data_IF_674768163634
#
_entry.id   IF_674768163634
#
_cell.length_a   1.000
_cell.length_b   1.000
_cell.length_c   1.000
_cell.angle_alpha   90.00
_cell.angle_beta   90.00
_cell.angle_gamma   90.00
#
_symmetry.space_group_name_H-M   'P 1'
#
loop_
_entity.id
_entity.type
_entity.pdbx_description
1 polymer ?
#
# COMPACT_ATOMS: atom_id res chain seq x y z
N UNK A 1 16.01 -30.62 -13.29
CA UNK A 1 16.40 -29.76 -14.11
C UNK A 1 16.66 -28.59 -12.73
N UNK A 2 17.27 -28.67 -12.07
CA UNK A 2 17.18 -28.21 -10.35
C UNK A 2 17.89 -26.81 -10.72
N UNK A 3 17.45 -25.61 -10.50
CA UNK A 3 17.56 -24.14 -10.34
C UNK A 3 18.36 -23.92 -9.17
N UNK A 4 19.62 -23.41 -9.24
CA UNK A 4 20.41 -23.15 -7.76
C UNK A 4 19.83 -21.77 -6.80
N UNK A 5 19.55 -21.72 -5.93
CA UNK A 5 19.21 -20.80 -4.97
C UNK A 5 19.92 -19.57 -5.29
N UNK A 6 21.38 -19.66 -6.07
CA UNK A 6 22.06 -18.41 -6.43
C UNK A 6 21.46 -17.69 -7.67
N UNK A 7 21.27 -18.80 -8.63
CA UNK A 7 21.31 -18.86 -10.12
C UNK A 7 18.99 -18.06 -10.13
N UNK A 8 18.48 -18.14 -8.81
CA UNK A 8 17.09 -18.18 -8.73
C UNK A 8 16.97 -16.53 -8.28
N UNK A 9 18.11 -16.35 -7.66
CA UNK A 9 17.94 -14.91 -6.48
C UNK A 9 18.74 -13.91 -7.94
N UNK A 10 19.89 -14.45 -8.57
CA UNK A 10 20.13 -13.23 -9.50
C UNK A 10 18.96 -13.12 -10.89
N UNK A 11 18.34 -14.49 -11.15
CA UNK A 11 17.02 -14.13 -11.78
C UNK A 11 15.77 -12.99 -11.15
N UNK A 12 15.29 -13.54 -10.01
CA UNK A 12 14.31 -12.19 -9.65
C UNK A 12 15.11 -10.66 -9.48
N UNK A 13 16.32 -10.59 -8.76
CA UNK A 13 16.48 -9.37 -9.04
C UNK A 13 16.70 -9.03 -10.37
N UNK A 14 17.45 -9.63 -11.41
CA UNK A 14 17.53 -8.99 -12.47
C UNK A 14 16.08 -8.30 -12.93
N UNK A 15 14.77 -9.27 -12.13
CA UNK A 15 13.29 -9.24 -13.11
C UNK A 15 13.10 -7.38 -12.54
N UNK A 16 13.27 -7.51 -11.15
CA UNK A 16 12.68 -6.72 -10.31
C UNK A 16 13.78 -5.25 -10.85
N UNK A 17 14.74 -5.28 -11.01
CA UNK A 17 15.31 -4.15 -11.43
C UNK A 17 14.90 -3.73 -12.68
N UNK A 18 14.45 -4.56 -13.68
CA UNK A 18 14.11 -4.36 -15.39
C UNK A 18 12.50 -3.78 -15.25
N UNK A 19 11.84 -4.42 -13.72
CA UNK A 19 10.25 -4.09 -13.63
C UNK A 19 10.37 -2.76 -12.86
N UNK A 20 11.23 -2.50 -12.00
CA UNK A 20 11.04 -1.32 -11.23
C UNK A 20 9.87 -1.99 -10.13
N UNK A 21 9.80 -2.97 -9.70
CA UNK A 21 8.79 -3.59 -8.53
C UNK A 21 8.84 -5.26 -8.40
N UNK A 22 8.20 -6.11 -7.38
CA UNK A 22 8.47 -6.70 -7.29
C UNK A 22 8.35 -8.03 -8.36
N UNK A 23 8.89 -8.66 -9.05
CA UNK A 23 8.63 -9.75 -10.12
C UNK A 23 7.77 -10.66 -9.53
N UNK A 24 7.71 -10.88 -8.61
CA UNK A 24 5.89 -11.81 -8.35
C UNK A 24 5.06 -10.95 -7.68
N UNK A 25 3.24 -11.38 -7.72
CA UNK A 25 2.72 -10.55 -6.92
C UNK A 25 2.57 -11.60 -5.62
N UNK A 26 2.59 -10.90 -4.09
CA UNK A 26 2.44 -11.27 -2.80
C UNK A 26 0.94 -12.23 -2.87
N UNK A 27 0.90 -13.29 -2.29
CA UNK A 27 -0.36 -14.34 -2.79
C UNK A 27 -0.91 -14.07 -1.43
N UNK A 28 -0.38 -13.26 -0.08
CA UNK A 28 -1.39 -13.04 1.01
C UNK A 28 -1.94 -11.86 0.34
N UNK A 29 -3.34 -12.16 0.49
CA UNK A 29 -4.07 -11.03 0.27
C UNK A 29 -4.61 -10.34 1.58
N UNK A 30 -4.34 -10.37 2.98
CA UNK A 30 -4.11 -10.27 3.80
C UNK A 30 -3.28 -8.52 4.59
N UNK A 31 -3.29 -7.39 4.34
CA UNK A 31 -3.31 -6.86 4.79
C UNK A 31 -2.01 -6.71 6.01
N UNK A 32 -0.58 -6.25 6.39
CA UNK A 32 -0.16 -6.09 7.50
C UNK A 32 -0.82 -5.27 8.40
N UNK A 33 -0.40 -5.91 9.79
CA UNK A 33 -1.18 -5.41 10.83
C UNK A 33 -1.59 -3.76 11.14
N UNK A 34 -0.76 -3.07 10.49
CA UNK A 34 -0.72 -1.47 10.42
C UNK A 34 -1.20 -1.21 9.66
N UNK A 35 -1.17 -1.53 8.46
CA UNK A 35 -2.60 -1.04 7.29
C UNK A 35 -3.81 -1.99 7.59
N UNK A 36 -4.10 -2.57 8.17
CA UNK A 36 -5.10 -3.50 8.51
C UNK A 36 -6.18 -2.16 9.66
N UNK A 37 -4.83 -2.01 10.97
CA UNK A 37 -5.85 -1.17 11.47
C UNK A 37 -6.20 0.16 10.75
N UNK A 38 -5.45 0.85 10.04
CA UNK A 38 -5.45 1.91 9.18
C UNK A 38 -6.94 1.91 8.37
N UNK A 39 -7.44 0.70 7.99
CA UNK A 39 -8.41 0.73 7.49
C UNK A 39 -9.47 0.78 8.24
N UNK A 40 -9.65 -0.47 9.25
CA UNK A 40 -10.33 -0.53 10.03
C UNK A 40 -10.94 1.08 10.89
N UNK A 41 -10.06 1.66 11.10
CA UNK A 41 -10.23 2.90 11.82
C UNK A 41 -10.67 3.89 10.66
N UNK A 42 -10.16 4.15 9.34
CA UNK A 42 -11.42 5.19 8.55
C UNK A 42 -12.64 4.63 8.14
N UNK A 43 -13.13 3.10 8.09
CA UNK A 43 -14.34 2.98 7.81
C UNK A 43 -15.36 3.15 9.54
N UNK A 44 -14.32 3.15 10.60
CA UNK A 44 -15.49 3.22 11.79
C UNK A 44 -15.80 5.33 11.70
N UNK A 45 -14.53 6.15 11.06
CA UNK A 45 -14.75 7.22 10.95
C UNK A 45 -16.12 7.71 9.49
N UNK A 46 -15.99 6.91 8.90
CA UNK A 46 -17.10 7.10 7.66
C UNK A 46 -18.21 6.45 8.04
N UNK A 47 -18.51 5.79 9.03
CA UNK A 47 -19.62 5.16 9.32
C UNK A 47 -20.09 6.15 10.65
N UNK A 48 -19.62 7.30 11.07
CA UNK A 48 -19.77 8.31 11.72
C UNK A 48 -19.64 7.63 13.26
N UNK A 49 -18.92 6.86 13.69
CA UNK A 49 -18.36 6.27 14.79
C UNK A 49 -17.39 6.98 15.76
N UNK A 50 -16.43 7.39 15.08
CA UNK A 50 -15.49 8.46 16.03
C UNK A 50 -15.38 10.01 14.87
N UNK A 51 -15.36 10.80 15.79
CA UNK A 51 -15.27 12.06 15.46
C UNK A 51 -13.91 12.88 15.02
N UNK A 52 -13.50 13.20 14.10
CA UNK A 52 -12.45 14.54 14.22
C UNK A 52 -11.03 14.30 13.69
N UNK A 53 -10.85 13.27 13.23
CA UNK A 53 -9.41 12.75 12.92
C UNK A 53 -8.85 12.24 11.48
N UNK A 54 -10.32 12.43 10.50
CA UNK A 54 -10.45 12.21 9.25
C UNK A 54 -10.57 12.72 8.41
N UNK A 55 -9.93 13.10 7.16
CA UNK A 55 -10.45 14.45 6.40
C UNK A 55 -11.50 13.69 5.38
N UNK A 56 -12.66 14.09 4.95
CA UNK A 56 -13.13 13.88 3.55
C UNK A 56 -13.03 14.94 2.58
N UNK A 57 -13.07 14.91 1.26
CA UNK A 57 -13.13 15.57 0.30
C UNK A 57 -13.96 15.20 -1.22
N UNK A 58 -14.60 16.42 -1.48
CA UNK A 58 -15.84 16.40 -2.44
C UNK A 58 -15.15 15.98 -3.75
N UNK A 59 -13.86 16.15 -4.03
CA UNK A 59 -12.83 16.26 -5.36
C UNK A 59 -10.81 15.82 -4.88
N UNK A 60 -10.48 15.56 -6.19
CA UNK A 60 -8.97 15.15 -6.01
C UNK A 60 -8.59 16.43 -6.04
N UNK A 61 -8.92 17.71 -6.45
CA UNK A 61 -7.97 18.89 -6.45
C UNK A 61 -7.76 19.07 -5.20
N UNK A 62 -9.18 19.53 -4.33
CA UNK A 62 -9.41 19.64 -2.58
C UNK A 62 -8.12 18.33 -1.97
N UNK A 63 -8.18 17.56 -2.38
CA UNK A 63 -7.86 16.37 -1.01
C UNK A 63 -6.09 16.97 -1.70
N UNK A 64 -5.85 17.10 -3.22
CA UNK A 64 -4.08 16.99 -3.46
C UNK A 64 -4.12 18.77 -2.47
N UNK A 65 -4.31 19.45 -2.86
CA UNK A 65 -4.60 20.91 -1.55
C UNK A 65 -4.16 20.63 0.09
N UNK A 66 -4.85 19.84 0.55
CA UNK A 66 -4.61 19.53 1.57
C UNK A 66 -3.28 18.61 2.27
N UNK A 67 -2.94 17.97 1.10
CA UNK A 67 -1.96 17.03 1.26
C UNK A 67 -0.61 17.66 0.72
N UNK A 68 -0.69 18.40 -0.10
CA UNK A 68 0.73 19.54 0.08
C UNK A 68 0.53 20.61 1.36
N UNK A 69 -0.73 20.81 1.64
CA UNK A 69 -0.34 21.87 3.02
C UNK A 69 -0.20 21.14 4.29
N UNK A 70 0.01 19.67 4.07
CA UNK A 70 0.11 18.88 5.59
C UNK A 70 1.73 18.71 6.12
N UNK A 71 2.25 18.97 5.38
CA UNK A 71 3.83 18.85 5.75
C UNK A 71 4.61 19.70 6.62
#
# INVERSE_FOLDING_TARGET
>A
MGLDLSTALNMFLTQAVREQGLPIRPTLNVPNRVTAEAIAHTERILAGEIADDGATFDNAAEAIEYLDNVK
#
